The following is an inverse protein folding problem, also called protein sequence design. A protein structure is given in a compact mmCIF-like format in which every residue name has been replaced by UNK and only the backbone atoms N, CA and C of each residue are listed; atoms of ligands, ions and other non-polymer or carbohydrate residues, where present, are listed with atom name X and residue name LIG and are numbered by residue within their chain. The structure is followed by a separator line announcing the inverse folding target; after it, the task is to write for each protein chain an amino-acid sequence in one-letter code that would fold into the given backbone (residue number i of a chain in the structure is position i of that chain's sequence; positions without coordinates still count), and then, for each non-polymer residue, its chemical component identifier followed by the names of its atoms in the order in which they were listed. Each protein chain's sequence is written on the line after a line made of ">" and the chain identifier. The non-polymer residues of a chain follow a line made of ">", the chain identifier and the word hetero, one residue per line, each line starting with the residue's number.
data_IF_779699072266
#
_entry.id   IF_779699072266
#
_cell.length_a   1.000
_cell.length_b   1.000
_cell.length_c   1.000
_cell.angle_alpha   90.00
_cell.angle_beta   90.00
_cell.angle_gamma   90.00
#
_symmetry.space_group_name_H-M   'P 1'
#
loop_
_entity.id
_entity.type
_entity.pdbx_description
1 polymer ?
#
# COMPACT_ATOMS: atom_id res chain seq x y z
N UNK A 1 4.10 -4.57 -10.76
CA UNK A 1 3.59 -3.10 -9.69
C UNK A 1 2.28 -3.26 -9.73
N UNK A 2 1.67 -3.37 -8.83
CA UNK A 2 0.12 -3.70 -8.28
C UNK A 2 -0.69 -2.53 -7.39
N UNK A 3 -1.99 -2.51 -7.45
CA UNK A 3 -2.37 -1.51 -6.30
C UNK A 3 -3.53 -2.58 -5.35
N UNK A 4 -3.19 -2.24 -4.44
CA UNK A 4 -3.95 -3.29 -3.56
C UNK A 4 -4.43 -2.69 -2.31
N UNK A 5 -5.56 -3.02 -2.29
CA UNK A 5 -6.69 -2.66 -1.04
C UNK A 5 -6.91 -4.10 -0.11
N UNK A 6 -7.04 -3.80 1.27
CA UNK A 6 -7.00 -5.23 2.14
C UNK A 6 -7.54 -4.72 2.99
N UNK A 7 -8.11 -5.77 3.90
CA UNK A 7 -8.96 -5.67 5.05
C UNK A 7 -8.41 -7.41 5.87
N UNK A 8 -7.20 -6.70 7.13
CA UNK A 8 -6.66 -7.48 7.98
C UNK A 8 -6.97 -7.44 9.19
N UNK A 9 -6.24 -8.18 9.97
CA UNK A 9 -6.07 -7.87 11.52
C UNK A 9 -4.79 -6.77 11.62
N UNK A 10 -5.00 -5.99 13.03
CA UNK A 10 -4.01 -5.43 13.33
C UNK A 10 -3.83 -6.57 14.48
N UNK A 11 -2.28 -6.50 15.21
CA UNK A 11 -1.99 -7.36 16.42
C UNK A 11 -2.74 -7.34 17.64
N UNK A 12 -3.75 -6.52 17.64
CA UNK A 12 -4.70 -6.41 18.78
C UNK A 12 -6.09 -7.04 18.68
N UNK A 13 -6.05 -7.58 17.06
CA UNK A 13 -7.35 -8.33 17.03
C UNK A 13 -8.65 -7.51 16.48
N UNK A 14 -8.03 -5.93 15.72
CA UNK A 14 -8.83 -5.20 15.76
C UNK A 14 -8.72 -5.53 13.78
N UNK A 15 -9.80 -5.12 13.51
CA UNK A 15 -9.73 -5.23 12.27
C UNK A 15 -9.14 -4.09 11.41
N UNK A 16 -8.70 -3.84 9.89
CA UNK A 16 -7.46 -2.82 9.69
C UNK A 16 -7.83 -2.90 7.99
N UNK A 17 -7.48 -1.40 7.82
CA UNK A 17 -7.88 -1.38 6.06
C UNK A 17 -6.51 -1.01 5.54
N UNK A 18 -6.19 -1.61 4.54
CA UNK A 18 -4.99 -1.25 3.95
C UNK A 18 -5.04 -0.32 2.63
N UNK A 19 -4.45 0.44 2.05
CA UNK A 19 -4.42 0.70 0.60
C UNK A 19 -2.77 1.12 0.42
N UNK A 20 -2.05 0.06 -0.52
CA UNK A 20 -1.01 0.24 -1.02
C UNK A 20 -0.36 0.35 -2.42
N UNK A 21 0.31 0.64 -2.85
CA UNK A 21 1.03 0.61 -4.50
C UNK A 21 2.15 -0.57 -3.72
N UNK A 22 2.20 -1.91 -4.82
CA UNK A 22 3.17 -2.97 -4.40
C UNK A 22 3.99 -2.90 -5.57
N UNK A 23 5.45 -2.52 -5.60
CA UNK A 23 6.89 -2.89 -6.68
C UNK A 23 7.26 -4.04 -6.13
N UNK A 24 8.05 -4.51 -7.26
CA UNK A 24 8.77 -5.64 -7.04
C UNK A 24 10.31 -5.38 -6.55
N UNK A 25 11.11 -6.43 -5.29
CA UNK A 25 11.62 -6.35 -4.68
C UNK A 25 13.04 -6.63 -5.31
N UNK A 26 13.69 -5.36 -4.96
CA UNK A 26 15.41 -5.79 -5.81
C UNK A 26 16.57 -5.65 -4.57
N UNK A 27 16.07 -5.94 -3.27
CA UNK A 27 16.90 -5.73 -2.03
C UNK A 27 18.18 -7.20 -2.43
N UNK A 28 18.88 -6.85 -1.31
CA UNK A 28 19.85 -8.58 -1.12
C UNK A 28 18.75 -9.39 -0.22
N UNK A 29 17.58 -9.18 0.17
CA UNK A 29 17.00 -10.48 0.49
C UNK A 29 15.48 -10.13 -0.23
N UNK A 30 15.30 -11.24 -0.78
CA UNK A 30 13.79 -11.49 -1.73
C UNK A 30 12.97 -11.24 -0.54
N UNK A 31 11.84 -9.99 -0.91
CA UNK A 31 10.58 -9.68 0.04
C UNK A 31 9.88 -9.99 -0.81
N UNK A 32 9.52 -10.08 -2.06
CA UNK A 32 8.84 -10.75 -3.16
C UNK A 32 8.19 -8.88 -3.93
N UNK A 33 7.65 -8.22 -3.10
CA UNK A 33 7.27 -7.09 -3.08
C UNK A 33 7.37 -5.97 -1.80
N UNK A 34 7.65 -4.50 -2.27
CA UNK A 34 7.52 -3.46 -1.14
C UNK A 34 5.91 -2.85 -1.19
N UNK A 35 5.45 -2.59 -0.19
CA UNK A 35 4.58 -2.08 -0.30
C UNK A 35 4.96 -0.27 -0.28
N UNK A 36 4.70 0.78 -0.80
CA UNK A 36 5.13 1.72 -1.28
C UNK A 36 3.87 2.65 -1.13
N UNK A 37 3.83 4.14 -0.74
CA UNK A 37 2.46 4.85 -0.26
C UNK A 37 1.49 4.27 0.24
N UNK A 38 1.57 4.16 1.64
CA UNK A 38 0.94 3.10 2.35
C UNK A 38 -0.06 4.22 3.35
N UNK A 39 -1.44 3.77 2.81
CA UNK A 39 -2.50 4.50 3.68
C UNK A 39 -3.49 3.07 4.68
N UNK A 40 -3.34 3.49 5.87
CA UNK A 40 -4.11 2.62 6.58
C UNK A 40 -4.51 3.08 7.84
N UNK A 41 -5.64 2.57 8.24
CA UNK A 41 -6.68 2.46 9.52
C UNK A 41 -6.94 1.14 10.10
N UNK A 42 -6.58 1.42 11.71
CA UNK A 42 -7.50 0.62 12.98
C UNK A 42 -8.87 0.64 12.40
N UNK A 43 -9.72 -0.44 12.55
CA UNK A 43 -11.23 -0.17 12.98
C UNK A 43 -11.28 -0.42 14.18
N UNK A 44 -12.39 0.89 14.76
CA UNK A 44 -12.78 1.09 16.40
C UNK A 44 -13.74 2.20 16.48
N UNK A 45 -12.84 2.86 17.63
CA UNK A 45 -14.14 4.38 18.25
C UNK A 45 -13.49 5.36 17.04
N UNK A 46 -12.02 5.46 16.52
CA UNK A 46 -12.46 6.63 15.75
C UNK A 46 -12.91 6.41 14.42
N UNK A 47 -12.98 5.06 13.54
CA UNK A 47 -13.26 5.25 12.92
C UNK A 47 -13.88 3.93 11.78
N UNK A 48 -14.97 3.47 11.25
CA UNK A 48 -15.71 2.29 10.97
C UNK A 48 -15.50 1.81 9.81
N UNK A 49 -15.49 0.47 9.62
CA UNK A 49 -15.12 -0.47 8.93
C UNK A 49 -14.85 0.52 7.24
N UNK A 50 -16.83 0.44 7.23
CA UNK A 50 -17.25 1.02 6.18
C UNK A 50 -16.27 1.95 5.34
N UNK A 51 -16.03 3.51 6.24
CA UNK A 51 -15.27 4.69 6.46
C UNK A 51 -13.99 4.30 6.00
N UNK A 52 -13.09 3.63 6.62
CA UNK A 52 -11.88 2.80 6.20
C UNK A 52 -11.66 2.59 5.09
N UNK A 53 -12.40 1.59 4.30
CA UNK A 53 -12.98 1.33 3.21
C UNK A 53 -12.94 2.35 2.01
N UNK A 54 -13.58 3.22 2.33
CA UNK A 54 -14.13 4.20 1.30
C UNK A 54 -12.93 5.23 0.93
N UNK A 55 -12.21 5.67 2.40
CA UNK A 55 -10.92 6.20 2.43
C UNK A 55 -9.45 5.90 1.53
N UNK A 56 -9.84 4.19 2.01
CA UNK A 56 -8.45 3.65 1.26
C UNK A 56 -9.18 3.33 -0.48
N UNK A 57 -10.85 3.41 -0.91
CA UNK A 57 -10.66 3.05 -2.27
C UNK A 57 -10.57 4.23 -2.70
N UNK A 58 -10.66 5.74 -2.19
CA UNK A 58 -10.47 6.89 -2.47
C UNK A 58 -8.97 6.95 -2.97
N UNK A 59 -8.50 6.55 -1.89
CA UNK A 59 -6.70 7.20 -2.24
C UNK A 59 -6.68 5.94 -3.29
N UNK A 60 -6.88 5.26 -3.63
CA UNK A 60 -6.34 4.08 -4.84
C UNK A 60 -7.25 4.77 -5.74
N UNK A 61 -7.92 4.99 -6.02
CA UNK A 61 -8.86 6.15 -7.25
C UNK A 61 -7.79 7.25 -7.58
N UNK A 62 -7.12 8.12 -6.71
CA UNK A 62 -6.45 8.87 -7.00
C UNK A 62 -5.07 8.45 -7.06
N UNK A 63 -4.45 7.22 -7.00
CA UNK A 63 -3.01 6.82 -7.62
C UNK A 63 -3.70 5.82 -9.07
N UNK A 64 -4.86 5.75 -9.38
CA UNK A 64 -5.33 5.34 -10.66
C UNK A 64 -5.40 6.36 -11.96
N UNK A 65 -6.10 7.23 -11.26
CA UNK A 65 -6.02 8.89 -12.08
C UNK A 65 -5.05 9.16 -12.30
N UNK A 66 -3.49 9.45 -11.71
CA UNK A 66 -2.30 9.75 -11.72
C UNK A 66 -1.79 8.68 -11.82
N UNK A 67 -1.60 8.08 -12.72
CA UNK A 67 -1.01 6.33 -12.49
C UNK A 67 0.54 6.56 -13.27
N UNK A 68 1.25 6.38 -12.07
CA UNK A 68 3.18 6.23 -12.44
C UNK A 68 3.35 4.80 -12.59
N UNK A 69 4.76 4.54 -13.18
CA UNK A 69 5.29 3.10 -12.87
C UNK A 69 5.90 2.76 -12.66
N UNK A 70 6.57 1.33 -12.23
CA UNK A 70 7.16 0.98 -11.03
C UNK A 70 8.46 1.77 -10.62
N UNK A 71 9.10 2.57 -11.84
CA UNK A 71 10.49 2.86 -11.56
C UNK A 71 10.27 4.15 -10.82
N UNK A 72 8.78 5.07 -11.07
CA UNK A 72 8.48 6.69 -9.64
C UNK A 72 8.87 5.77 -8.79
N UNK A 73 7.88 5.34 -8.30
CA UNK A 73 7.35 4.73 -7.36
C UNK A 73 8.62 4.17 -5.95
N UNK A 74 9.70 3.41 -6.88
CA UNK A 74 10.90 3.62 -6.01
C UNK A 74 11.78 3.94 -5.90
N UNK A 75 11.78 4.89 -6.76
CA UNK A 75 12.52 6.31 -7.24
C UNK A 75 12.18 6.82 -5.37
N UNK A 76 11.04 7.31 -5.51
CA UNK A 76 10.60 7.97 -4.49
C UNK A 76 10.97 7.66 -3.11
N UNK A 77 10.81 5.91 -2.98
CA UNK A 77 10.83 5.70 -1.90
C UNK A 77 12.38 4.98 -1.26
N UNK A 78 13.76 5.42 -2.46
CA UNK A 78 14.82 5.66 -2.18
C UNK A 78 15.40 3.58 -2.41
N UNK A 79 14.09 2.97 -3.33
CA UNK A 79 14.56 1.41 -3.12
C UNK A 79 15.61 1.44 -4.30
N UNK A 80 16.74 0.09 -3.78
CA UNK A 80 17.28 -0.55 -4.57
C UNK A 80 17.34 -0.08 -6.48
N UNK A 81 18.08 -0.13 -6.92
CA UNK A 81 18.25 -0.20 -8.60
C UNK A 81 17.55 -1.62 -8.99
N UNK A 82 16.88 -1.94 -9.82
CA UNK A 82 17.07 -2.89 -10.60
C UNK A 82 18.59 -3.62 -11.08
N UNK A 83 18.76 -4.94 -10.69
CA UNK A 83 19.93 -5.93 -10.83
C UNK A 83 20.01 -6.15 -12.47
N UNK A 84 20.42 -5.36 -13.39
CA UNK A 84 20.67 -6.14 -14.25
C UNK A 84 21.44 -7.15 -14.90
#
# INVERSE_FOLDING_TARGET
>A
MEFQLQVGWTDRGQHEVTASVNVGCWCETDHGTHDVDVLKFAVGDEISLPRAFEACAERMTRWLADAHDADFWRAREELPARRT
#
